data_IF_469862327838
#
_entry.id   IF_469862327838
#
_cell.length_a   1.000
_cell.length_b   1.000
_cell.length_c   1.000
_cell.angle_alpha   90.00
_cell.angle_beta   90.00
_cell.angle_gamma   90.00
#
_symmetry.space_group_name_H-M   'P 1'
#
loop_
_entity.id
_entity.type
_entity.pdbx_description
1 polymer ?
#
# COMPACT_ATOMS: atom_id res chain seq x y z
N UNK A 1 17.45 8.46 16.64
CA UNK A 1 16.66 7.39 17.44
C UNK A 1 17.55 5.81 17.22
N UNK A 2 17.68 5.14 18.37
CA UNK A 2 18.34 3.81 17.67
C UNK A 2 17.76 2.86 17.18
N UNK A 3 17.59 2.47 15.98
CA UNK A 3 16.54 1.64 15.35
C UNK A 3 16.20 0.80 15.51
N UNK A 4 16.40 0.38 16.61
CA UNK A 4 15.75 -1.15 17.47
C UNK A 4 14.87 -0.51 18.93
N UNK A 5 14.67 0.94 18.76
CA UNK A 5 13.83 1.34 19.86
C UNK A 5 12.86 2.03 19.03
N UNK A 6 11.51 1.33 19.60
CA UNK A 6 10.23 1.26 18.84
C UNK A 6 9.58 2.51 19.63
N UNK A 7 8.47 2.89 18.91
CA UNK A 7 8.08 4.43 19.46
C UNK A 7 7.03 3.85 20.85
N UNK A 8 6.41 2.64 21.17
CA UNK A 8 6.13 2.31 22.17
C UNK A 8 6.51 2.01 23.41
N UNK A 9 8.14 1.23 23.07
CA UNK A 9 9.67 1.55 24.05
C UNK A 9 9.74 3.31 25.21
N UNK A 10 9.61 4.04 24.05
CA UNK A 10 9.67 5.47 24.37
C UNK A 10 8.16 5.51 25.30
N UNK A 11 7.06 5.30 24.71
CA UNK A 11 5.86 5.87 24.56
C UNK A 11 5.75 4.94 26.39
N UNK A 12 5.85 4.13 27.12
CA UNK A 12 6.28 3.56 28.00
C UNK A 12 7.07 4.03 28.93
N UNK A 13 8.43 4.51 28.40
CA UNK A 13 9.24 4.97 29.67
C UNK A 13 8.96 6.56 29.85
N UNK A 14 8.13 7.38 28.87
CA UNK A 14 7.35 9.05 29.56
C UNK A 14 6.48 8.48 30.00
N UNK A 15 5.88 9.79 31.37
CA UNK A 15 4.83 10.08 32.30
C UNK A 15 3.71 10.10 31.02
N UNK A 16 2.51 9.35 31.65
CA UNK A 16 1.43 10.20 31.01
C UNK A 16 1.19 11.43 30.63
N UNK A 17 1.61 11.78 29.01
CA UNK A 17 0.91 13.45 28.95
C UNK A 17 2.05 13.82 28.35
N UNK A 18 3.26 13.03 28.17
CA UNK A 18 4.42 13.77 27.33
C UNK A 18 4.70 13.24 26.46
N UNK A 19 3.82 13.88 25.68
CA UNK A 19 3.74 13.14 24.27
C UNK A 19 4.47 14.08 23.23
N UNK A 20 5.56 14.38 23.23
CA UNK A 20 6.44 14.98 22.04
C UNK A 20 5.53 14.57 20.58
N UNK A 21 5.33 15.80 19.45
CA UNK A 21 5.29 15.26 18.21
C UNK A 21 6.18 14.40 17.42
N UNK A 22 7.34 14.11 17.81
CA UNK A 22 8.38 12.78 17.48
C UNK A 22 8.08 12.08 18.05
N UNK A 23 7.62 11.36 19.56
CA UNK A 23 7.49 10.27 19.71
C UNK A 23 6.08 10.08 19.48
N UNK A 24 5.07 10.86 19.10
CA UNK A 24 3.68 9.89 18.30
C UNK A 24 4.02 9.80 17.05
N UNK A 25 5.27 10.00 16.20
CA UNK A 25 5.90 9.46 15.11
C UNK A 25 6.17 7.92 14.67
N UNK A 26 5.42 7.35 14.03
CA UNK A 26 5.41 5.89 13.90
C UNK A 26 7.06 5.62 13.80
N UNK A 27 7.71 5.44 14.58
CA UNK A 27 9.27 5.19 14.01
C UNK A 27 9.05 3.15 14.14
N UNK A 28 9.26 3.16 12.84
CA UNK A 28 8.99 1.70 12.42
C UNK A 28 9.88 1.17 12.67
N UNK A 29 10.38 0.10 13.35
CA UNK A 29 11.67 -0.48 13.17
C UNK A 29 12.30 -1.26 11.89
N UNK A 30 13.35 -1.82 11.82
CA UNK A 30 13.97 -2.33 10.63
C UNK A 30 13.49 -4.05 10.37
N UNK A 31 12.98 -4.58 11.29
CA UNK A 31 11.93 -5.42 11.33
C UNK A 31 10.51 -4.98 10.21
N UNK A 32 10.14 -4.24 11.02
CA UNK A 32 8.65 -3.74 10.38
C UNK A 32 8.64 -2.97 9.09
N UNK A 33 9.42 -2.62 8.78
CA UNK A 33 9.99 -1.77 7.22
C UNK A 33 10.89 -2.09 6.16
N UNK A 34 11.38 -3.62 6.08
CA UNK A 34 12.87 -3.86 5.89
C UNK A 34 13.88 -2.80 4.62
N UNK A 35 12.28 -3.10 3.67
CA UNK A 35 12.67 -2.14 2.55
C UNK A 35 13.34 -0.49 2.77
N UNK A 36 12.86 0.21 4.04
CA UNK A 36 12.68 1.51 4.29
C UNK A 36 14.14 1.71 4.57
N UNK A 37 14.90 1.07 5.32
CA UNK A 37 15.60 1.25 5.35
C UNK A 37 17.58 0.44 4.84
N UNK A 38 17.29 0.22 3.41
CA UNK A 38 17.63 -0.29 2.22
C UNK A 38 19.06 1.30 2.00
N UNK A 39 19.59 1.03 1.92
CA UNK A 39 20.98 2.36 1.39
C UNK A 39 22.14 1.59 0.15
N UNK A 40 22.30 2.66 -0.47
CA UNK A 40 23.34 2.24 -1.41
C UNK A 40 22.61 2.31 -3.26
N UNK A 41 23.27 2.02 -3.92
CA UNK A 41 23.03 2.13 -4.83
C UNK A 41 21.97 0.90 -5.30
N UNK A 42 20.44 1.00 -5.95
CA UNK A 42 19.47 -0.01 -6.31
C UNK A 42 18.35 0.22 -5.35
N UNK A 43 18.49 1.21 -3.94
CA UNK A 43 18.20 0.72 -2.83
C UNK A 43 16.75 1.48 -3.06
N UNK A 44 16.59 2.79 -3.91
CA UNK A 44 15.21 3.17 -4.63
C UNK A 44 14.29 2.62 -5.60
N UNK A 45 15.02 1.88 -6.13
CA UNK A 45 14.55 0.87 -7.29
C UNK A 45 13.57 -0.42 -6.49
N UNK A 46 14.52 -1.11 -5.63
CA UNK A 46 13.82 -2.19 -4.73
C UNK A 46 13.17 -1.25 -3.36
N UNK A 47 12.93 -0.21 -2.88
CA UNK A 47 11.39 0.22 -2.35
C UNK A 47 10.46 0.28 -3.09
N UNK A 48 10.45 0.95 -4.42
CA UNK A 48 9.41 1.36 -5.26
C UNK A 48 9.08 0.07 -5.63
N UNK A 49 9.80 -1.22 -5.90
CA UNK A 49 9.09 -2.41 -6.37
C UNK A 49 8.41 -3.26 -5.58
N UNK A 50 9.42 -2.89 -4.06
CA UNK A 50 8.51 -3.66 -2.89
C UNK A 50 7.36 -3.13 -2.30
N UNK A 51 7.49 -1.75 -1.92
CA UNK A 51 5.74 -1.41 -1.95
C UNK A 51 5.02 -1.31 -2.80
N UNK A 52 5.32 -1.31 -4.21
CA UNK A 52 4.17 -1.69 -5.83
C UNK A 52 3.63 -3.10 -5.35
N UNK A 53 4.94 -4.15 -4.91
CA UNK A 53 3.65 -5.17 -4.57
C UNK A 53 3.23 -5.57 -3.23
N UNK A 54 3.58 -4.64 -2.63
CA UNK A 54 2.65 -5.36 -1.18
C UNK A 54 1.68 -4.51 -1.46
N UNK A 55 0.77 -3.11 -2.19
CA UNK A 55 -0.41 -2.92 -2.78
C UNK A 55 -0.93 -3.92 -3.33
N UNK A 56 -0.42 -4.77 -4.03
CA UNK A 56 -1.14 -5.57 -5.11
C UNK A 56 -1.02 -6.79 -3.82
N UNK A 57 -0.58 -7.36 -3.53
CA UNK A 57 -0.34 -8.53 -2.14
C UNK A 57 -1.41 -8.42 -1.05
N UNK A 58 -1.89 -6.71 -0.56
CA UNK A 58 -3.21 -6.53 -0.12
C UNK A 58 -4.25 -6.53 -0.69
N UNK A 59 -4.40 -6.16 -1.99
CA UNK A 59 -5.52 -6.16 -2.81
C UNK A 59 -5.80 -8.02 -2.89
N UNK A 60 -4.91 -8.47 -3.45
CA UNK A 60 -5.01 -10.33 -3.34
C UNK A 60 -5.58 -10.48 -1.85
N UNK A 61 -5.12 -10.36 -0.65
CA UNK A 61 -5.63 -10.93 0.34
C UNK A 61 -6.96 -10.11 0.76
N UNK A 62 -7.57 -9.01 0.21
CA UNK A 62 -8.83 -8.22 0.17
C UNK A 62 -9.81 -9.48 -0.59
N UNK A 63 -9.16 -9.73 -1.80
CA UNK A 63 -10.01 -10.49 -2.57
C UNK A 63 -9.97 -12.05 -2.47
N UNK A 64 -8.87 -12.62 -1.92
CA UNK A 64 -9.06 -13.93 -0.80
C UNK A 64 -8.09 -14.07 0.59
N UNK A 65 -9.21 -14.05 1.38
CA UNK A 65 -8.49 -13.65 2.88
C UNK A 65 -7.62 -15.30 3.37
N UNK A 66 -7.31 -16.00 2.40
CA UNK A 66 -7.24 -17.67 2.65
C UNK A 66 -5.87 -18.04 3.23
N UNK A 67 -4.91 -16.72 3.35
CA UNK A 67 -3.12 -16.38 3.84
C UNK A 67 -3.32 -15.23 4.35
N UNK A 68 -3.99 -15.10 5.48
CA UNK A 68 -3.86 -13.83 6.20
C UNK A 68 -2.19 -14.13 7.06
N UNK A 69 -1.04 -14.80 6.81
CA UNK A 69 -0.30 -15.20 8.04
C UNK A 69 0.83 -14.92 7.97
N UNK A 70 1.07 -13.68 6.84
CA UNK A 70 2.28 -13.39 6.72
C UNK A 70 2.05 -11.46 6.41
N UNK A 71 2.13 -11.00 7.58
CA UNK A 71 2.45 -9.42 7.65
C UNK A 71 3.90 -8.97 6.69
N UNK A 72 3.82 -8.04 6.32
CA UNK A 72 5.10 -7.73 5.55
C UNK A 72 5.91 -6.98 6.72
N UNK A 73 6.28 -7.42 7.86
CA UNK A 73 7.03 -7.04 9.11
C UNK A 73 7.81 -8.70 8.89
N UNK A 74 9.11 -8.30 9.69
CA UNK A 74 10.04 -9.56 9.80
C UNK A 74 10.22 -10.73 8.76
N UNK A 75 10.44 -9.85 7.57
CA UNK A 75 11.22 -10.43 6.28
C UNK A 75 10.16 -11.59 5.92
N UNK A 76 9.04 -12.01 6.31
CA UNK A 76 7.86 -12.76 5.93
C UNK A 76 8.06 -12.91 4.58
N UNK A 77 7.60 -11.38 3.69
CA UNK A 77 7.65 -11.25 2.68
C UNK A 77 9.02 -10.62 1.97
N UNK A 78 9.45 -11.15 1.54
CA UNK A 78 11.02 -10.76 0.66
C UNK A 78 11.02 -9.34 -0.05
N UNK A 79 11.79 -9.15 -0.21
CA UNK A 79 12.45 -7.39 -0.85
C UNK A 79 12.49 -7.89 -2.40
N UNK A 80 11.77 -6.94 -3.57
CA UNK A 80 11.47 -6.95 -4.55
C UNK A 80 12.65 -6.09 -5.58
N UNK A 81 13.79 -6.66 -5.68
CA UNK A 81 15.04 -6.43 -5.78
C UNK A 81 15.69 -5.71 -7.53
N UNK A 82 14.34 -6.40 -8.46
CA UNK A 82 14.74 -5.78 -9.37
C UNK A 82 13.77 -6.44 -10.62
N UNK A 83 13.75 -5.55 -11.88
CA UNK A 83 13.08 -5.98 -12.81
C UNK A 83 12.57 -7.21 -13.33
N UNK A 84 13.51 -8.25 -12.87
CA UNK A 84 13.33 -9.79 -13.55
C UNK A 84 12.66 -10.13 -12.64
N UNK A 85 12.45 -9.93 -11.84
CA UNK A 85 11.42 -10.45 -10.67
C UNK A 85 9.98 -10.86 -11.01
N UNK A 86 9.30 -11.67 -11.20
CA UNK A 86 7.88 -11.85 -11.76
C UNK A 86 6.89 -11.49 -10.97
N UNK A 87 7.51 -10.79 -9.12
CA UNK A 87 6.30 -10.09 -8.94
C UNK A 87 6.33 -8.84 -9.42
N UNK A 88 7.50 -7.85 -9.78
CA UNK A 88 7.39 -6.25 -10.77
C UNK A 88 6.48 -6.65 -11.56
N UNK A 89 6.62 -7.08 -12.29
CA UNK A 89 5.57 -7.34 -13.77
C UNK A 89 4.14 -8.02 -13.12
N UNK A 90 3.48 -8.99 -11.86
CA UNK A 90 2.39 -9.02 -11.63
C UNK A 90 2.06 -7.29 -11.08
N UNK A 91 2.82 -6.56 -10.68
CA UNK A 91 2.51 -5.58 -9.34
C UNK A 91 2.46 -4.31 -11.31
N UNK A 92 2.97 -4.51 -12.18
CA UNK A 92 2.98 -3.43 -13.18
C UNK A 92 1.22 -3.38 -13.92
N UNK A 93 1.01 -4.99 -14.55
CA UNK A 93 -0.55 -5.63 -14.57
C UNK A 93 -1.42 -5.37 -14.13
N UNK A 94 -1.22 -4.78 -12.80
CA UNK A 94 -1.89 -4.67 -11.42
C UNK A 94 -2.34 -3.02 -11.78
N UNK A 95 -1.61 -2.32 -11.57
CA UNK A 95 -1.74 -0.78 -11.69
C UNK A 95 -1.93 0.00 -12.79
N UNK A 96 -1.50 -1.00 -14.04
CA UNK A 96 -2.08 -0.85 -15.19
C UNK A 96 -3.52 -1.34 -15.59
N UNK A 97 -4.24 -2.23 -14.33
CA UNK A 97 -5.26 -2.80 -14.95
C UNK A 97 -6.06 -1.43 -14.18
N UNK A 98 -5.63 -0.64 -13.03
CA UNK A 98 -6.03 0.21 -11.76
C UNK A 98 -6.68 1.22 -12.87
N UNK A 99 -5.17 2.07 -13.73
CA UNK A 99 -5.34 3.20 -14.49
C UNK A 99 -5.95 2.59 -15.55
N UNK A 100 -6.55 1.63 -16.00
CA UNK A 100 -7.74 1.64 -17.18
C UNK A 100 -8.69 1.63 -16.42
N UNK A 101 -9.07 1.09 -15.45
CA UNK A 101 -10.84 1.26 -14.63
C UNK A 101 -10.82 2.37 -14.09
N UNK A 102 -9.67 3.22 -13.84
CA UNK A 102 -10.18 4.51 -13.68
C UNK A 102 -10.45 5.23 -14.53
N UNK A 103 -9.72 4.82 -16.29
CA UNK A 103 -10.36 6.01 -17.51
C UNK A 103 -11.77 5.63 -17.81
N UNK A 104 -11.89 3.92 -17.57
CA UNK A 104 -13.44 3.60 -17.86
C UNK A 104 -14.01 4.36 -16.83
N UNK A 105 -14.30 4.60 -15.71
CA UNK A 105 -14.69 5.20 -14.67
C UNK A 105 -15.28 6.56 -15.12
N UNK A 106 -14.00 7.32 -15.47
CA UNK A 106 -14.62 8.18 -15.98
C UNK A 106 -15.34 8.63 -16.92
N UNK A 107 -14.78 7.81 -17.80
CA UNK A 107 -16.05 7.87 -19.41
C UNK A 107 -16.95 7.73 -18.99
N UNK A 108 -17.77 7.03 -18.16
CA UNK A 108 -18.68 6.50 -18.26
C UNK A 108 -19.45 7.47 -17.10
N UNK A 109 -18.85 8.27 -16.52
CA UNK A 109 -19.20 9.26 -15.26
C UNK A 109 -19.10 10.85 -16.31
N UNK A 110 -18.66 10.81 -17.18
CA UNK A 110 -18.75 11.92 -18.23
C UNK A 110 -19.88 11.86 -19.47
N UNK A 111 -20.39 10.40 -19.38
CA UNK A 111 -21.13 9.77 -20.93
C UNK A 111 -23.01 10.70 -20.45
N UNK A 112 -23.47 11.52 -20.91
CA UNK A 112 -24.60 12.02 -21.13
C UNK A 112 -25.33 11.38 -20.23
N UNK A 113 -26.05 11.25 -19.46
CA UNK A 113 -27.34 10.34 -18.61
C UNK A 113 -28.82 10.76 -19.92
N UNK A 114 -29.02 9.81 -19.86
CA UNK A 114 -30.21 9.51 -21.21
C UNK A 114 -31.47 10.50 -19.78
N UNK A 115 -32.13 11.16 -21.24
CA UNK A 115 -32.98 12.01 -20.89
C UNK A 115 -34.47 10.93 -19.43
N UNK A 116 -35.00 11.94 -19.08
CA UNK A 116 -35.89 10.66 -17.89
C UNK A 116 -37.24 10.62 -18.84
N UNK A 117 -37.73 9.27 -18.80
CA UNK A 117 -38.88 8.97 -19.81
C UNK A 117 -40.21 9.81 -19.69
N UNK A 118 -40.77 10.38 -20.87
CA UNK A 118 -42.00 11.44 -20.62
C UNK A 118 -43.33 10.78 -19.79
N UNK A 119 -43.70 11.34 -18.96
CA UNK A 119 -44.79 10.98 -17.86
C UNK A 119 -45.93 10.63 -18.85
N UNK A 120 -46.47 9.06 -18.00
CA UNK A 120 -47.23 8.60 -19.00
C UNK A 120 -48.65 9.47 -19.62
N UNK A 121 -49.23 9.25 -20.47
CA UNK A 121 -50.22 10.16 -21.19
C UNK A 121 -51.52 9.55 -20.74
N UNK A 122 -51.87 10.55 -20.10
CA UNK A 122 -53.10 10.03 -18.85
C UNK A 122 -54.35 9.73 -20.28
N UNK A 123 -54.92 8.21 -19.66
CA UNK A 123 -56.51 8.02 -20.44
C UNK A 123 -57.41 8.61 -20.37
#
# INVERSE_FOLDING_TARGET
GDPNLSAWDVAGTVAPGIYSHASCEPNFLQAENPARFLKGRGARLTRGLTWGYLCLFNAWLLAWPGTLRADYSDQTVPLVEGWRDRRAACTAVFFFGLLLLLIVALRWAASPRAPAPPPPRGT
#
